data_IF_311705332810
#
_entry.id   IF_311705332810
#
_cell.length_a   1.000
_cell.length_b   1.000
_cell.length_c   1.000
_cell.angle_alpha   90.00
_cell.angle_beta   90.00
_cell.angle_gamma   90.00
#
_symmetry.space_group_name_H-M   'P 1'
#
loop_
_entity.id
_entity.type
_entity.pdbx_description
1 polymer ?
#
# COMPACT_ATOMS: atom_id res chain seq x y z
N UNK A 1 8.33 28.29 -13.97
CA UNK A 1 7.91 26.18 -13.89
C UNK A 1 9.35 26.09 -13.61
N UNK A 2 9.96 25.76 -12.19
CA UNK A 2 10.76 25.09 -12.43
C UNK A 2 10.83 23.76 -12.17
N UNK A 3 11.11 23.30 -13.22
CA UNK A 3 11.48 21.12 -13.29
C UNK A 3 12.50 21.07 -12.17
N UNK A 4 11.97 20.47 -11.09
CA UNK A 4 13.02 20.11 -10.69
C UNK A 4 13.58 18.62 -11.06
N UNK A 5 14.56 18.75 -11.80
CA UNK A 5 15.63 17.75 -12.36
C UNK A 5 16.04 16.98 -11.80
N UNK A 6 15.72 16.49 -10.43
CA UNK A 6 16.28 15.55 -9.40
C UNK A 6 15.19 14.30 -9.89
N UNK A 7 15.88 13.41 -10.73
CA UNK A 7 15.01 12.13 -10.84
C UNK A 7 15.08 11.16 -9.38
N UNK A 8 15.51 11.89 -8.68
CA UNK A 8 15.41 10.77 -7.13
C UNK A 8 14.10 11.11 -6.51
N UNK A 9 14.02 9.90 -5.79
CA UNK A 9 12.96 9.44 -5.55
C UNK A 9 12.75 10.64 -4.32
N UNK A 10 11.47 11.15 -4.28
CA UNK A 10 11.08 11.90 -2.87
C UNK A 10 10.99 11.77 -1.97
N UNK A 11 10.72 10.45 -1.67
CA UNK A 11 10.27 9.55 -0.15
C UNK A 11 11.82 8.83 0.26
N UNK A 12 13.02 8.90 -0.62
CA UNK A 12 13.97 7.98 0.40
C UNK A 12 15.30 9.03 -0.42
N UNK A 13 15.11 9.64 -1.42
CA UNK A 13 16.20 10.44 -1.66
C UNK A 13 17.52 9.54 -1.94
N UNK A 14 17.21 8.31 -2.25
CA UNK A 14 18.91 7.52 -2.74
C UNK A 14 19.02 6.88 -4.01
N UNK A 15 17.84 6.97 -4.70
CA UNK A 15 17.28 6.28 -6.17
C UNK A 15 16.92 7.27 -7.25
N UNK A 16 17.08 6.77 -8.23
CA UNK A 16 15.83 7.44 -8.90
C UNK A 16 14.58 6.68 -8.97
N UNK A 17 13.35 7.87 -9.07
CA UNK A 17 12.02 7.80 -8.82
C UNK A 17 11.66 6.70 -10.01
N UNK A 18 11.34 5.52 -9.91
CA UNK A 18 10.58 4.83 -11.20
C UNK A 18 9.98 4.08 -10.19
N UNK A 19 8.42 3.60 -11.18
CA UNK A 19 7.24 2.90 -10.61
C UNK A 19 7.58 1.43 -9.79
N UNK A 20 8.38 0.85 -10.28
CA UNK A 20 9.35 -0.19 -9.63
C UNK A 20 9.92 -0.05 -8.60
N UNK A 21 10.58 1.07 -8.21
CA UNK A 21 11.50 1.98 -6.90
C UNK A 21 10.29 2.48 -6.25
N UNK A 22 9.40 3.56 -6.44
CA UNK A 22 8.41 4.05 -5.98
C UNK A 22 7.64 2.85 -5.13
N UNK A 23 7.59 1.69 -5.38
CA UNK A 23 6.23 0.90 -4.70
C UNK A 23 6.88 -0.62 -4.44
N UNK A 24 8.08 -0.62 -4.80
CA UNK A 24 8.93 -1.81 -4.54
C UNK A 24 10.68 -1.96 -3.57
N UNK A 25 11.17 -1.02 -3.84
CA UNK A 25 12.48 -0.55 -3.81
C UNK A 25 12.41 0.41 -2.84
N UNK A 26 11.39 0.96 -2.82
CA UNK A 26 12.07 2.53 -1.74
C UNK A 26 12.05 2.03 -0.14
N UNK A 27 12.99 2.13 0.52
CA UNK A 27 12.70 1.99 1.47
C UNK A 27 11.72 2.29 2.32
N UNK A 28 11.04 3.80 2.18
CA UNK A 28 10.13 4.31 3.06
C UNK A 28 8.81 2.90 2.29
N UNK A 29 8.72 3.01 0.96
CA UNK A 29 7.15 1.63 0.93
C UNK A 29 7.69 0.47 1.38
N UNK A 30 8.73 0.36 1.92
CA UNK A 30 9.40 -1.42 1.87
C UNK A 30 8.76 -1.31 3.60
N UNK A 31 8.94 -0.11 4.42
CA UNK A 31 8.71 0.04 5.66
C UNK A 31 7.14 -0.12 5.85
N UNK A 32 6.73 0.71 4.78
CA UNK A 32 5.15 1.26 5.22
C UNK A 32 4.52 -0.24 4.92
N UNK A 33 4.61 -1.06 3.98
CA UNK A 33 4.40 -2.25 3.75
C UNK A 33 4.44 -3.62 4.36
N UNK A 34 6.04 -3.83 4.98
CA UNK A 34 6.20 -4.36 6.43
C UNK A 34 5.63 -4.11 7.90
N UNK A 35 4.85 -3.02 8.02
CA UNK A 35 4.05 -1.99 8.80
C UNK A 35 2.82 -2.78 8.60
N UNK A 36 2.02 -3.17 7.83
CA UNK A 36 1.16 -3.51 7.08
C UNK A 36 1.11 -4.71 6.76
N UNK A 37 1.68 -5.55 6.46
CA UNK A 37 1.75 -7.31 6.81
C UNK A 37 2.03 -7.89 8.17
N UNK A 38 3.02 -7.00 9.06
CA UNK A 38 2.82 -7.20 10.47
C UNK A 38 1.22 -6.95 11.09
N UNK A 39 0.24 -6.31 11.23
CA UNK A 39 -1.02 -5.69 11.37
C UNK A 39 -1.54 -6.58 10.41
N UNK A 40 -1.50 -7.30 9.49
CA UNK A 40 -2.80 -8.22 9.09
C UNK A 40 -2.41 -9.45 9.25
N UNK A 41 -0.86 -10.07 9.69
CA UNK A 41 -0.63 -11.09 9.69
C UNK A 41 -0.17 -11.93 8.85
N UNK A 42 -0.42 -10.65 7.09
CA UNK A 42 0.20 -11.91 5.96
C UNK A 42 1.24 -11.50 4.90
N UNK A 43 1.89 -11.80 4.64
CA UNK A 43 3.66 -11.60 3.82
C UNK A 43 2.76 -10.82 2.24
N UNK A 44 2.10 -9.94 2.54
CA UNK A 44 1.83 -8.86 1.22
C UNK A 44 3.07 -8.53 0.41
N UNK A 45 4.51 -8.05 0.66
CA UNK A 45 5.21 -7.64 0.32
C UNK A 45 6.00 -9.24 -0.77
N UNK A 46 5.75 -10.22 0.07
CA UNK A 46 6.54 -11.78 -0.70
C UNK A 46 5.19 -11.85 -1.41
N UNK A 47 3.82 -11.86 -1.72
CA UNK A 47 3.01 -11.77 -2.65
C UNK A 47 2.97 -11.01 -4.12
N UNK A 48 3.70 -9.82 -3.58
CA UNK A 48 3.86 -9.18 -4.96
C UNK A 48 4.92 -9.72 -5.90
N UNK A 49 6.32 -9.74 -5.15
CA UNK A 49 7.72 -10.41 -5.44
C UNK A 49 7.33 -12.06 -6.17
N UNK A 50 6.59 -12.99 -5.37
CA UNK A 50 6.15 -14.30 -5.72
C UNK A 50 4.93 -13.99 -6.85
N UNK A 51 4.43 -13.00 -7.54
CA UNK A 51 3.37 -12.70 -7.80
C UNK A 51 2.05 -13.57 -8.46
N UNK A 52 2.40 -14.33 -9.36
CA UNK A 52 1.16 -15.10 -9.86
C UNK A 52 0.84 -16.39 -9.55
N UNK A 53 1.82 -17.49 -9.45
CA UNK A 53 1.71 -18.69 -8.52
C UNK A 53 1.70 -18.33 -7.04
N UNK A 54 1.64 -18.23 -6.64
CA UNK A 54 1.54 -17.90 -4.83
C UNK A 54 0.11 -17.39 -4.95
N UNK A 55 -0.14 -16.20 -5.12
CA UNK A 55 -1.40 -15.79 -5.86
C UNK A 55 -2.65 -16.52 -5.99
N UNK A 56 -2.27 -17.25 -7.01
CA UNK A 56 -3.44 -18.19 -7.07
C UNK A 56 -3.53 -19.25 -6.70
N UNK A 57 -2.42 -19.99 -5.49
CA UNK A 57 -2.74 -20.51 -5.30
C UNK A 57 -2.72 -20.42 -3.22
N UNK A 58 -3.19 -18.76 -3.11
CA UNK A 58 -3.89 -18.07 -2.04
C UNK A 58 -5.00 -18.06 -2.35
N UNK A 59 -5.60 -17.28 -3.57
CA UNK A 59 -6.69 -17.32 -3.96
C UNK A 59 -7.93 -18.29 -3.90
N UNK A 60 -6.90 -19.39 -4.41
CA UNK A 60 -7.79 -20.74 -4.18
C UNK A 60 -7.93 -21.01 -2.84
N UNK A 61 -7.65 -20.74 -1.85
CA UNK A 61 -7.94 -20.99 -0.65
C UNK A 61 -8.72 -19.78 0.31
N UNK A 62 -8.45 -18.88 -0.21
CA UNK A 62 -9.47 -17.47 0.03
C UNK A 62 -10.94 -17.18 0.44
N UNK A 63 -11.09 -16.88 1.18
CA UNK A 63 -13.07 -16.26 1.06
C UNK A 63 -13.41 -15.07 0.28
N UNK A 64 -14.35 -15.20 0.06
CA UNK A 64 -14.87 -13.85 -0.94
C UNK A 64 -14.33 -12.42 0.00
N UNK A 65 -14.59 -12.86 1.21
CA UNK A 65 -14.60 -11.71 2.61
C UNK A 65 -12.72 -11.54 2.49
N UNK A 66 -12.16 -12.49 2.41
CA UNK A 66 -10.61 -12.32 2.52
C UNK A 66 -9.81 -11.45 1.51
N UNK A 67 -10.52 -12.09 -0.10
CA UNK A 67 -9.60 -11.78 -1.46
C UNK A 67 -10.25 -10.09 -1.23
N UNK A 68 -11.39 -9.67 -0.85
CA UNK A 68 -12.02 -8.02 -0.51
C UNK A 68 -10.82 -7.71 0.45
N UNK A 69 -10.69 -7.92 1.48
CA UNK A 69 -9.72 -7.34 2.02
C UNK A 69 -8.42 -7.07 1.59
N UNK A 70 -7.28 -7.87 1.12
CA UNK A 70 -6.27 -8.10 0.08
C UNK A 70 -6.44 -6.79 -0.94
N UNK A 71 -7.93 -7.23 -1.72
CA UNK A 71 -7.99 -5.72 -2.58
C UNK A 71 -8.04 -4.30 -1.61
N UNK A 72 -8.76 -4.61 -0.77
CA UNK A 72 -8.88 -3.23 -0.25
C UNK A 72 -7.33 -2.28 0.60
N UNK A 73 -6.71 -3.56 0.98
CA UNK A 73 -5.37 -3.23 1.20
C UNK A 73 -4.42 -2.65 0.12
N UNK A 74 -4.34 -3.49 -0.75
CA UNK A 74 -3.39 -3.03 -1.58
C UNK A 74 -3.99 -2.11 -2.02
N UNK A 75 -5.13 -1.82 -2.89
CA UNK A 75 -5.49 -0.41 -3.34
C UNK A 75 -5.17 0.96 -2.10
N UNK A 76 -5.64 0.66 -0.83
CA UNK A 76 -5.01 1.53 0.34
C UNK A 76 -4.02 2.06 0.45
N UNK A 77 -3.10 0.73 0.19
CA UNK A 77 -1.38 1.08 0.24
C UNK A 77 -0.75 1.88 -1.15
N UNK A 78 -1.26 1.34 -2.23
CA UNK A 78 -1.03 2.26 -3.48
C UNK A 78 -0.89 3.52 -3.80
N UNK A 79 -2.67 4.32 -3.09
CA UNK A 79 -3.39 5.10 -3.34
C UNK A 79 -2.27 6.04 -1.75
N UNK A 80 -1.98 5.59 -0.85
CA UNK A 80 -1.92 6.26 0.59
C UNK A 80 -0.01 6.35 0.06
N UNK A 81 0.61 5.59 -0.73
CA UNK A 81 2.35 6.06 -1.25
C UNK A 81 2.53 6.74 -2.33
N UNK A 82 1.53 6.86 -3.01
CA UNK A 82 0.99 7.98 -4.23
C UNK A 82 0.60 9.20 -3.60
N UNK A 83 0.05 9.41 -2.10
CA UNK A 83 -0.19 10.88 -1.86
C UNK A 83 0.52 11.14 -1.28
N UNK A 84 1.22 10.51 -0.51
CA UNK A 84 2.63 10.77 0.35
C UNK A 84 3.80 11.22 -0.57
N UNK A 85 3.69 10.50 -1.82
CA UNK A 85 4.72 10.90 -2.80
C UNK A 85 4.21 12.78 -3.34
N UNK A 86 2.86 12.80 -3.54
CA UNK A 86 2.43 13.73 -3.90
C UNK A 86 3.16 14.93 -3.08
N UNK A 87 2.61 14.58 -1.86
CA UNK A 87 2.74 15.81 -0.80
C UNK A 87 4.58 16.15 -0.98
N UNK A 88 5.11 15.00 -0.93
CA UNK A 88 6.51 15.30 -0.75
C UNK A 88 7.00 16.38 -1.82
N UNK A 89 6.13 15.67 -3.15
CA UNK A 89 6.19 16.92 -4.17
C UNK A 89 5.56 18.68 -4.23
N UNK A 90 4.38 18.46 -3.97
CA UNK A 90 3.93 19.85 -3.39
C UNK A 90 4.23 20.38 -2.54
N UNK A 91 4.14 20.41 -0.99
CA UNK A 91 4.54 20.83 -0.12
C UNK A 91 5.83 20.20 0.75
N UNK A 92 6.78 20.04 -0.02
CA UNK A 92 7.81 19.70 0.47
C UNK A 92 7.78 18.88 1.62
N UNK A 93 6.74 18.00 2.01
CA UNK A 93 6.37 17.25 3.18
C UNK A 93 7.02 15.73 3.23
N UNK A 94 7.25 15.12 4.22
CA UNK A 94 7.37 13.99 3.82
C UNK A 94 6.63 13.15 4.98
N UNK A 95 5.29 12.48 5.59
CA UNK A 95 5.01 12.03 6.32
C UNK A 95 5.94 10.58 6.94
N UNK A 96 6.41 10.18 7.57
CA UNK A 96 6.77 9.40 8.67
C UNK A 96 5.78 8.03 8.26
N UNK A 97 6.92 7.12 8.16
CA UNK A 97 6.52 5.22 7.50
C UNK A 97 5.46 5.23 8.87
N UNK A 98 5.53 5.45 9.43
CA UNK A 98 4.58 5.16 10.66
C UNK A 98 3.56 6.02 10.80
N UNK A 99 3.04 7.11 10.53
CA UNK A 99 1.40 8.04 10.33
C UNK A 99 1.20 7.25 8.94
N UNK A 100 1.82 7.44 7.60
CA UNK A 100 1.60 6.24 6.29
C UNK A 100 0.46 4.62 6.92
N UNK A 101 1.60 3.89 7.47
CA UNK A 101 1.02 3.06 8.00
C UNK A 101 -0.13 3.42 8.57
N UNK A 102 -0.58 3.99 9.78
CA UNK A 102 -1.80 4.18 10.64
C UNK A 102 -2.69 5.04 9.16
N UNK A 103 -2.53 5.76 8.48
CA UNK A 103 -3.54 5.95 7.10
C UNK A 103 -3.74 4.63 6.57
N UNK A 104 -2.79 3.96 6.15
CA UNK A 104 -3.43 2.69 5.47
C UNK A 104 -4.43 1.63 6.21
N UNK A 105 -4.17 2.11 7.81
CA UNK A 105 -4.79 0.99 8.24
C UNK A 105 -6.31 1.72 8.53
N UNK A 106 -6.28 2.76 8.80
CA UNK A 106 -7.65 3.36 8.95
C UNK A 106 -8.23 3.41 7.47
N UNK A 107 -8.02 3.68 6.21
CA UNK A 107 -8.37 3.83 5.10
C UNK A 107 -9.14 2.00 4.82
N UNK A 108 -7.91 1.20 5.09
CA UNK A 108 -8.53 0.15 4.81
C UNK A 108 -10.38 -0.41 5.87
N UNK A 109 -9.84 -0.24 6.96
CA UNK A 109 -11.00 -0.39 7.76
C UNK A 109 -12.48 0.81 7.63
N UNK A 110 -11.98 1.78 7.46
CA UNK A 110 -13.20 2.72 6.75
C UNK A 110 -13.72 2.10 5.43
N UNK A 111 -13.31 1.45 4.52
CA UNK A 111 -13.96 0.19 3.32
C UNK A 111 -14.57 -0.59 3.71
N UNK A 112 -13.62 -1.48 4.62
CA UNK A 112 -14.25 -2.68 5.06
C UNK A 112 -15.54 -2.62 6.42
N UNK A 113 -15.82 -1.34 6.88
CA UNK A 113 -17.23 -1.36 7.86
C UNK A 113 -17.83 -0.78 6.42
N UNK A 114 -17.93 0.07 5.55
CA UNK A 114 -18.82 0.41 3.83
C UNK A 114 -19.17 -1.26 3.21
N UNK A 115 -17.86 -1.48 3.50
CA UNK A 115 -18.69 -2.71 2.50
C UNK A 115 -19.34 -3.65 3.30
N UNK A 116 -18.86 -3.93 4.45
CA UNK A 116 -19.69 -4.68 5.54
C UNK A 116 -21.33 -4.25 5.55
N UNK A 117 -21.13 -3.04 5.98
CA UNK A 117 -22.53 -2.21 6.07
C UNK A 117 -23.43 -2.70 4.72
N UNK A 118 -23.11 -2.86 3.91
CA UNK A 118 -23.64 -3.04 2.51
C UNK A 118 -23.87 -4.27 1.98
N UNK A 119 -23.17 -5.77 2.59
CA UNK A 119 -23.92 -6.74 3.07
C UNK A 119 -24.19 -7.37 4.24
N UNK A 120 -25.46 -6.74 4.68
CA UNK A 120 -26.11 -7.36 5.90
C UNK A 120 -26.18 -8.69 4.89
N UNK A 121 -25.92 -9.79 6.42
CA UNK A 121 -25.80 -11.09 5.99
C UNK A 121 -27.49 -11.33 5.31
N UNK A 122 -27.57 -11.77 4.39
CA UNK A 122 -28.37 -13.06 3.84
C UNK A 122 -28.05 -13.96 4.96
N UNK A 123 -28.68 -14.16 5.93
CA UNK A 123 -29.02 -15.75 6.88
C UNK A 123 -30.25 -15.68 6.91
#
# INVERSE_FOLDING_TARGET
MGICNSTLCLLCEAKDETHSHLFFHCEYSRRCLQGVEKWLDIPISKVHYMGLLRWVKWKSKCSKFQNTVMHTVVNATVYVLWRARNDALLNQKIPTSVATISCIQRSVIERLTHIGARNPSTE
#
